data_IF_963061082248
#
_entry.id   IF_963061082248
#
_cell.length_a   1.000
_cell.length_b   1.000
_cell.length_c   1.000
_cell.angle_alpha   90.00
_cell.angle_beta   90.00
_cell.angle_gamma   90.00
#
_symmetry.space_group_name_H-M   'P 1'
#
loop_
_entity.id
_entity.type
_entity.pdbx_description
1 polymer ?
#
# COMPACT_ATOMS: atom_id res chain seq x y z
N UNK A 1 -22.86 -34.01 9.92
CA UNK A 1 -22.03 -33.06 10.56
C UNK A 1 -22.34 -31.69 9.59
N UNK A 2 -23.02 -31.09 9.82
CA UNK A 2 -23.18 -29.73 9.00
C UNK A 2 -21.95 -29.31 8.28
N UNK A 3 -21.81 -29.36 6.72
CA UNK A 3 -21.06 -28.09 6.20
C UNK A 3 -21.24 -27.25 6.37
N UNK A 4 -20.43 -26.24 7.06
CA UNK A 4 -20.49 -24.83 7.03
C UNK A 4 -20.22 -24.43 5.95
N UNK A 5 -21.47 -23.31 5.16
CA UNK A 5 -21.25 -23.26 3.99
C UNK A 5 -20.03 -22.35 3.77
N UNK A 6 -19.51 -22.74 3.01
CA UNK A 6 -17.60 -21.46 2.23
C UNK A 6 -18.56 -20.39 2.54
N UNK A 7 -19.36 -19.62 2.40
CA UNK A 7 -19.51 -17.92 2.34
C UNK A 7 -19.52 -17.68 3.87
N UNK A 8 -19.70 -18.86 5.12
CA UNK A 8 -19.76 -18.58 6.03
C UNK A 8 -18.37 -18.24 6.91
N UNK A 9 -17.40 -19.65 5.97
CA UNK A 9 -16.41 -19.77 6.60
C UNK A 9 -15.70 -18.64 6.21
N UNK A 10 -15.89 -17.60 5.04
CA UNK A 10 -14.83 -16.43 4.36
C UNK A 10 -15.44 -14.98 5.14
N UNK A 11 -16.33 -15.34 5.76
CA UNK A 11 -16.83 -14.02 6.82
C UNK A 11 -16.18 -14.18 7.83
N UNK A 12 -16.23 -15.68 8.23
CA UNK A 12 -15.28 -15.62 9.84
C UNK A 12 -13.79 -15.07 9.67
N UNK A 13 -12.90 -15.51 8.66
CA UNK A 13 -11.92 -15.54 8.44
C UNK A 13 -11.04 -14.16 8.47
N UNK A 14 -12.38 -13.55 7.58
CA UNK A 14 -12.07 -12.21 7.20
C UNK A 14 -12.66 -11.08 8.64
N UNK A 15 -13.27 -11.44 9.16
CA UNK A 15 -13.77 -11.15 10.72
C UNK A 15 -12.10 -10.81 11.94
N UNK A 16 -11.81 -12.42 11.43
CA UNK A 16 -10.17 -12.71 12.49
C UNK A 16 -9.10 -11.42 11.89
N UNK A 17 -9.20 -11.64 10.29
CA UNK A 17 -8.54 -10.77 9.65
C UNK A 17 -8.36 -9.04 10.30
N UNK A 18 -9.57 -8.85 10.30
CA UNK A 18 -10.10 -7.04 10.58
C UNK A 18 -9.58 -6.91 12.15
N UNK A 19 -10.16 -8.02 13.36
CA UNK A 19 -9.86 -7.93 14.54
C UNK A 19 -8.28 -7.93 14.93
N UNK A 20 -7.76 -8.77 14.12
CA UNK A 20 -5.73 -8.51 14.51
C UNK A 20 -5.57 -7.46 13.68
N UNK A 21 -5.84 -6.99 12.69
CA UNK A 21 -5.73 -5.53 11.80
C UNK A 21 -6.30 -4.45 12.72
N UNK A 22 -7.53 -4.28 13.90
CA UNK A 22 -7.87 -3.27 14.94
C UNK A 22 -6.71 -3.33 15.91
N UNK A 23 -6.12 -4.71 16.67
CA UNK A 23 -5.45 -4.62 18.02
C UNK A 23 -4.05 -3.83 17.56
N UNK A 24 -3.62 -4.13 16.03
CA UNK A 24 -2.09 -3.66 15.40
C UNK A 24 -2.22 -2.34 15.32
N UNK A 25 -3.22 -2.00 14.71
CA UNK A 25 -3.58 -0.54 14.49
C UNK A 25 -3.59 0.47 15.67
N UNK A 26 -3.74 -0.29 17.14
CA UNK A 26 -3.86 0.29 18.58
C UNK A 26 -2.64 0.62 18.91
N UNK A 27 -1.95 -1.08 19.17
CA UNK A 27 -0.83 -1.37 19.65
C UNK A 27 0.28 -0.87 19.40
N UNK A 28 0.75 -0.97 17.55
CA UNK A 28 1.54 -0.58 16.98
C UNK A 28 1.64 0.77 15.76
N UNK A 29 1.17 1.46 16.37
CA UNK A 29 1.12 3.18 15.15
C UNK A 29 2.08 3.66 15.72
N UNK A 30 3.17 4.17 15.04
CA UNK A 30 4.45 5.13 15.24
C UNK A 30 3.92 6.66 14.29
N UNK A 31 3.49 7.16 15.45
CA UNK A 31 3.14 9.22 14.84
C UNK A 31 4.58 10.08 14.57
N UNK A 32 4.70 9.46 12.72
CA UNK A 32 6.00 10.69 12.90
C UNK A 32 5.72 11.71 12.87
N UNK A 33 6.11 13.04 13.24
CA UNK A 33 5.69 14.39 13.47
C UNK A 33 6.06 15.01 12.14
N UNK A 34 5.65 14.91 10.51
CA UNK A 34 5.74 15.84 9.54
C UNK A 34 5.25 17.12 9.77
N UNK A 35 5.45 18.61 9.42
CA UNK A 35 5.05 19.57 9.49
C UNK A 35 4.18 19.87 10.64
N UNK A 36 3.80 19.72 11.63
CA UNK A 36 3.52 20.31 13.26
C UNK A 36 2.48 19.59 13.47
N UNK A 37 1.31 18.96 12.89
CA UNK A 37 0.21 18.81 12.42
C UNK A 37 0.26 17.44 12.62
N UNK A 38 0.09 16.57 13.48
CA UNK A 38 -0.66 15.02 13.99
C UNK A 38 0.32 14.06 12.45
N UNK A 39 1.38 13.98 12.69
CA UNK A 39 2.30 13.51 11.62
C UNK A 39 2.01 11.83 11.00
N UNK A 40 1.89 12.08 9.79
CA UNK A 40 1.33 10.77 9.08
C UNK A 40 2.16 9.39 9.94
N UNK A 41 0.76 8.47 10.20
CA UNK A 41 1.02 7.56 11.26
C UNK A 41 1.49 6.41 9.86
N UNK A 42 2.98 5.46 10.50
CA UNK A 42 2.99 4.41 9.87
C UNK A 42 2.57 2.96 10.59
N UNK A 43 1.76 2.36 10.40
CA UNK A 43 1.15 1.17 10.67
C UNK A 43 0.98 -0.09 9.94
N UNK A 44 1.56 -0.88 10.79
CA UNK A 44 1.59 -2.44 10.04
C UNK A 44 0.60 -3.21 10.07
N UNK A 45 -0.36 -2.36 10.85
CA UNK A 45 -1.97 -3.07 10.62
C UNK A 45 -2.80 -3.14 8.99
N UNK A 46 -2.05 -2.31 8.24
CA UNK A 46 -2.59 -2.73 6.57
C UNK A 46 -2.22 -3.95 6.25
N UNK A 47 -1.47 -5.09 7.21
CA UNK A 47 -1.01 -6.28 6.25
C UNK A 47 -2.37 -7.04 6.20
N UNK A 48 -3.10 -6.88 7.43
CA UNK A 48 -3.92 -7.85 7.47
C UNK A 48 -5.67 -7.52 7.44
N UNK A 49 -5.48 -6.04 7.10
CA UNK A 49 -6.92 -5.83 6.04
C UNK A 49 -6.44 -6.24 4.63
N UNK A 50 -5.55 -5.60 4.04
CA UNK A 50 -5.62 -6.71 2.87
C UNK A 50 -5.10 -7.86 2.39
N UNK A 51 -5.21 -8.60 3.28
CA UNK A 51 -5.30 -10.85 3.37
C UNK A 51 -6.41 -11.13 2.47
N UNK A 52 -7.63 -10.84 3.72
CA UNK A 52 -9.14 -10.92 2.78
C UNK A 52 -9.19 -10.10 1.35
N UNK A 53 -8.62 -9.60 0.91
CA UNK A 53 -8.75 -8.92 -0.40
C UNK A 53 -8.10 -9.83 -1.46
N UNK A 54 -6.63 -10.29 -1.14
CA UNK A 54 -5.76 -11.08 -2.07
C UNK A 54 -6.64 -12.29 -1.70
N UNK A 55 -7.24 -13.20 -1.11
CA UNK A 55 -7.77 -14.17 -0.79
C UNK A 55 -8.56 -15.03 -1.34
N UNK A 56 -10.06 -13.60 -0.59
CA UNK A 56 -11.41 -14.09 -1.37
C UNK A 56 -11.45 -13.00 -2.29
N UNK A 57 -10.80 -12.05 -2.88
CA UNK A 57 -11.35 -11.20 -3.65
C UNK A 57 -11.73 -9.57 -3.42
N UNK A 58 -11.71 -8.65 -4.41
CA UNK A 58 -12.24 -7.11 -4.02
C UNK A 58 -13.65 -6.72 -3.32
N UNK A 59 -14.28 -7.46 -3.38
CA UNK A 59 -15.96 -7.56 -2.38
C UNK A 59 -15.25 -7.43 -1.17
N UNK A 60 -14.30 -8.66 -0.35
CA UNK A 60 -13.91 -9.14 0.99
C UNK A 60 -12.99 -7.84 1.10
N UNK A 61 -12.11 -7.68 0.38
CA UNK A 61 -10.77 -6.50 0.39
C UNK A 61 -11.42 -4.66 1.11
N UNK A 62 -12.69 -4.44 0.04
CA UNK A 62 -13.44 -3.52 0.30
C UNK A 62 -13.62 -3.10 2.05
N UNK A 63 -14.74 -4.35 1.69
CA UNK A 63 -15.44 -4.63 3.20
C UNK A 63 -14.65 -4.16 4.32
N UNK A 64 -13.19 -5.20 4.38
CA UNK A 64 -12.32 -5.17 5.28
C UNK A 64 -11.23 -4.11 5.83
N UNK A 65 -11.53 -3.57 4.60
CA UNK A 65 -10.32 -2.12 5.13
C UNK A 65 -10.75 -1.14 5.27
N UNK A 66 -12.64 -0.90 4.66
CA UNK A 66 -13.04 0.36 4.74
C UNK A 66 -13.53 -0.09 6.62
N UNK A 67 -14.18 -1.26 6.98
CA UNK A 67 -14.55 -1.25 8.13
C UNK A 67 -13.51 -1.25 9.24
N UNK A 68 -11.97 -1.70 8.79
CA UNK A 68 -10.65 -1.50 10.04
C UNK A 68 -10.58 0.22 10.02
N UNK A 69 -11.09 0.77 9.03
CA UNK A 69 -10.89 2.05 8.95
C UNK A 69 -12.01 3.05 9.70
N UNK A 70 -13.27 2.69 9.54
CA UNK A 70 -14.06 3.21 10.57
C UNK A 70 -14.32 2.77 12.11
N UNK A 71 -14.10 1.48 12.07
CA UNK A 71 -13.65 0.72 13.45
C UNK A 71 -12.15 1.32 14.28
N UNK A 72 -11.41 1.54 13.44
CA UNK A 72 -9.91 2.30 14.01
C UNK A 72 -10.41 3.52 14.81
N UNK A 73 -11.08 4.45 13.90
CA UNK A 73 -11.41 5.54 13.98
C UNK A 73 -12.20 5.82 15.47
N UNK A 74 -13.33 4.70 15.48
CA UNK A 74 -14.13 4.50 16.59
C UNK A 74 -12.89 4.33 18.27
N UNK A 75 -12.18 3.08 17.91
CA UNK A 75 -11.39 2.88 19.16
C UNK A 75 -10.30 4.11 19.19
N UNK A 76 -9.61 4.48 18.49
CA UNK A 76 -9.20 5.75 18.79
C UNK A 76 -9.42 6.87 17.62
N UNK A 77 -10.11 7.89 18.20
CA UNK A 77 -10.18 8.68 17.50
C UNK A 77 -9.03 9.75 17.82
N UNK A 78 -8.65 9.98 16.00
CA UNK A 78 -7.58 10.84 16.01
C UNK A 78 -7.70 11.96 14.94
N UNK A 79 -8.04 13.25 15.56
CA UNK A 79 -8.48 14.47 14.47
C UNK A 79 -10.49 14.13 14.45
N UNK A 80 -10.69 14.92 13.59
CA UNK A 80 -12.12 14.68 12.96
C UNK A 80 -12.43 13.79 12.20
N UNK A 81 -13.46 12.94 12.10
CA UNK A 81 -13.97 12.07 11.64
C UNK A 81 -14.48 12.22 9.86
N UNK A 82 -13.78 11.77 9.03
CA UNK A 82 -13.99 11.66 7.43
C UNK A 82 -14.35 10.79 6.46
N UNK A 83 -15.79 10.59 6.64
CA UNK A 83 -16.38 9.67 5.76
C UNK A 83 -15.37 9.50 4.28
N UNK A 84 -15.18 10.17 3.33
CA UNK A 84 -14.37 10.21 2.38
C UNK A 84 -12.96 9.64 2.43
N UNK A 85 -12.65 9.25 3.66
CA UNK A 85 -11.32 8.67 3.52
C UNK A 85 -11.73 7.05 3.96
N UNK A 86 -12.49 6.80 4.46
CA UNK A 86 -13.12 5.78 4.79
C UNK A 86 -13.99 4.94 3.38
N UNK A 87 -14.23 5.85 2.99
CA UNK A 87 -14.59 5.10 1.27
C UNK A 87 -13.20 4.80 0.05
N UNK A 88 -11.99 5.75 0.68
CA UNK A 88 -10.80 5.56 -0.09
C UNK A 88 -10.04 4.44 0.27
N UNK A 89 -10.40 4.03 1.77
CA UNK A 89 -9.72 2.84 2.35
C UNK A 89 -10.06 1.68 1.66
N UNK A 90 -11.68 1.48 1.96
CA UNK A 90 -12.62 0.18 0.61
C UNK A 90 -12.10 0.45 -0.28
N UNK A 91 -12.37 1.68 -1.09
CA UNK A 91 -11.89 1.77 -2.69
C UNK A 91 -10.19 1.05 -3.37
N UNK A 92 -9.32 1.03 -1.99
CA UNK A 92 -7.93 0.66 -2.05
C UNK A 92 -7.85 -1.01 -1.92
N UNK A 93 -8.64 -1.12 -0.79
CA UNK A 93 -9.15 -3.15 -0.48
C UNK A 93 -9.43 -3.77 -1.75
N UNK A 94 -10.63 -2.76 -2.48
CA UNK A 94 -11.12 -3.30 -3.62
C UNK A 94 -10.14 -3.39 -4.99
N UNK A 95 -9.83 -2.64 -4.75
CA UNK A 95 -8.51 -2.12 -6.20
C UNK A 95 -7.42 -3.04 -5.84
N UNK A 96 -6.91 -3.46 -4.61
CA UNK A 96 -6.07 -4.62 -4.56
C UNK A 96 -6.24 -5.89 -4.88
N UNK A 97 -7.54 -6.08 -4.29
CA UNK A 97 -8.17 -7.13 -4.62
C UNK A 97 -8.16 -7.94 -6.65
N UNK A 98 -8.87 -6.77 -6.92
CA UNK A 98 -9.58 -6.62 -8.46
C UNK A 98 -8.22 -6.84 -9.35
N UNK A 99 -6.72 -6.01 -9.00
CA UNK A 99 -5.25 -6.15 -9.62
C UNK A 99 -5.03 -7.34 -8.87
N UNK A 100 -5.52 -8.07 -8.23
CA UNK A 100 -4.52 -9.41 -7.82
C UNK A 100 -5.05 -10.40 -8.70
N UNK A 101 -6.34 -10.53 -8.81
CA UNK A 101 -7.00 -11.45 -9.09
C UNK A 101 -6.43 -11.71 -11.27
N UNK A 102 -6.46 -10.22 -11.80
CA UNK A 102 -6.21 -10.22 -12.99
C UNK A 102 -4.35 -10.70 -12.72
N UNK A 103 -3.66 -9.85 -11.94
CA UNK A 103 -1.87 -10.11 -11.88
C UNK A 103 -1.55 -11.48 -11.37
N UNK A 104 -2.38 -11.92 -10.85
CA UNK A 104 -2.14 -13.56 -10.38
C UNK A 104 -1.69 -14.64 -11.20
N UNK A 105 -2.29 -14.35 -12.22
CA UNK A 105 -2.31 -15.70 -13.42
C UNK A 105 -1.24 -15.31 -14.80
N UNK A 106 -0.10 -14.25 -14.54
CA UNK A 106 0.66 -13.70 -15.69
C UNK A 106 2.03 -13.95 -15.14
N UNK A 107 2.69 -14.09 -16.17
CA UNK A 107 4.23 -14.90 -16.23
C UNK A 107 4.98 -13.69 -15.02
N UNK A 108 5.83 -14.11 -14.53
CA UNK A 108 6.77 -13.41 -13.27
C UNK A 108 7.39 -12.81 -13.88
N UNK A 109 8.13 -13.40 -15.17
CA UNK A 109 9.41 -12.59 -15.75
C UNK A 109 9.04 -11.41 -16.34
N UNK A 110 7.68 -11.30 -17.24
CA UNK A 110 7.56 -10.08 -17.81
C UNK A 110 6.95 -9.14 -16.34
N UNK A 111 6.36 -9.91 -15.75
CA UNK A 111 5.95 -8.50 -13.97
C UNK A 111 7.31 -7.92 -13.60
N UNK A 112 8.46 -8.79 -13.63
CA UNK A 112 9.67 -8.14 -13.13
C UNK A 112 10.53 -7.01 -14.31
N UNK A 113 10.41 -7.78 -15.45
CA UNK A 113 10.76 -6.88 -16.84
C UNK A 113 10.27 -5.51 -16.53
N UNK A 114 8.89 -5.33 -16.41
CA UNK A 114 8.02 -3.99 -15.58
C UNK A 114 8.57 -3.31 -14.70
N UNK A 115 8.57 -4.23 -13.68
CA UNK A 115 9.21 -2.95 -12.21
C UNK A 115 10.69 -2.97 -12.96
N UNK A 116 11.45 -3.49 -13.51
CA UNK A 116 13.09 -2.91 -13.39
C UNK A 116 12.84 -1.84 -14.92
N UNK A 117 12.07 -1.86 -15.69
CA UNK A 117 11.78 -0.66 -17.08
C UNK A 117 11.39 1.04 -16.09
N UNK A 118 10.06 0.27 -15.24
CA UNK A 118 9.70 1.46 -14.61
C UNK A 118 10.48 1.81 -13.57
N UNK A 119 11.22 1.34 -12.89
CA UNK A 119 12.64 2.06 -11.91
C UNK A 119 13.24 2.96 -12.64
N UNK A 120 14.12 1.60 -14.39
CA UNK A 120 14.91 2.36 -15.10
C UNK A 120 14.45 3.89 -15.62
N UNK A 121 13.72 3.63 -16.16
CA UNK A 121 12.69 4.90 -16.75
C UNK A 121 12.73 6.46 -15.40
N UNK A 122 12.23 5.80 -14.16
CA UNK A 122 12.42 6.39 -13.29
C UNK A 122 13.54 7.83 -12.33
N UNK A 123 14.40 6.59 -12.41
CA UNK A 123 16.03 6.87 -12.25
C UNK A 123 16.08 7.54 -13.67
N UNK A 124 16.24 7.08 -14.61
CA UNK A 124 16.43 8.26 -15.67
C UNK A 124 15.96 9.53 -16.08
N UNK A 125 15.02 9.72 -15.51
CA UNK A 125 13.66 10.89 -15.51
C UNK A 125 14.46 11.89 -14.54
N UNK A 126 14.53 10.76 -13.42
CA UNK A 126 14.77 11.98 -12.07
C UNK A 126 16.20 12.16 -12.31
N UNK A 127 17.18 11.78 -12.73
CA UNK A 127 18.79 12.17 -12.93
C UNK A 127 18.85 12.82 -13.81
N UNK A 128 17.87 12.96 -15.13
CA UNK A 128 18.03 13.73 -16.30
C UNK A 128 17.50 15.22 -15.99
N UNK A 129 16.57 14.87 -15.60
CA UNK A 129 15.70 16.48 -14.69
C UNK A 129 16.91 16.98 -13.79
N UNK A 130 17.53 16.19 -12.79
CA UNK A 130 18.86 16.63 -11.80
C UNK A 130 19.61 17.24 -12.30
N UNK A 131 20.68 16.54 -13.62
CA UNK A 131 21.07 17.12 -14.43
C UNK A 131 21.22 18.24 -14.95
N UNK A 132 20.32 18.41 -15.82
CA UNK A 132 19.53 19.54 -16.66
C UNK A 132 19.18 20.82 -15.52
N UNK A 133 18.89 21.12 -14.46
CA UNK A 133 19.42 21.99 -13.15
C UNK A 133 20.39 22.04 -12.30
N UNK A 134 21.02 23.28 -12.89
CA UNK A 134 22.60 24.07 -12.14
C UNK A 134 21.55 24.41 -10.63
N UNK A 135 22.82 24.04 -9.83
CA UNK A 135 22.03 24.12 -8.06
C UNK A 135 21.67 25.19 -7.75
N UNK A 136 20.05 24.84 -7.57
CA UNK A 136 18.56 25.86 -7.30
C UNK A 136 17.91 25.26 -6.76
N UNK A 137 17.60 25.13 -5.74
CA UNK A 137 16.39 24.37 -4.90
C UNK A 137 14.98 25.13 -5.15
N UNK A 138 14.55 24.98 -6.38
CA UNK A 138 13.35 25.14 -7.32
C UNK A 138 12.45 23.75 -7.12
N UNK A 139 11.03 23.68 -6.52
CA UNK A 139 9.58 23.09 -6.73
C UNK A 139 9.84 22.07 -7.96
N UNK A 140 10.55 22.19 -8.85
CA UNK A 140 10.80 21.49 -10.15
C UNK A 140 12.12 20.25 -9.75
N UNK A 141 13.13 20.58 -8.92
CA UNK A 141 14.22 20.31 -8.40
C UNK A 141 13.72 19.04 -7.48
N UNK A 142 12.93 19.23 -6.73
CA UNK A 142 12.22 18.62 -5.84
C UNK A 142 11.62 17.50 -6.46
N UNK A 143 11.07 17.34 -7.24
CA UNK A 143 10.84 16.40 -8.05
C UNK A 143 11.24 15.63 -8.67
N UNK A 144 12.56 16.34 -9.65
CA UNK A 144 13.26 15.27 -9.78
C UNK A 144 14.10 14.55 -9.10
N UNK A 145 14.36 14.77 -7.68
CA UNK A 145 15.13 14.35 -6.75
C UNK A 145 14.08 13.18 -6.04
N UNK A 146 13.06 13.36 -6.54
CA UNK A 146 11.90 12.60 -5.62
C UNK A 146 11.62 11.51 -6.69
N UNK A 147 11.98 11.17 -8.07
CA UNK A 147 11.84 10.61 -8.99
C UNK A 147 12.95 9.37 -8.85
N UNK A 148 14.13 10.34 -8.94
CA UNK A 148 15.48 9.30 -8.24
C UNK A 148 16.14 8.45 -7.44
N UNK A 149 15.30 9.07 -6.49
CA UNK A 149 15.17 8.14 -5.07
C UNK A 149 13.82 7.45 -5.11
N UNK A 150 12.89 7.60 -5.49
CA UNK A 150 11.57 6.54 -5.78
C UNK A 150 12.23 5.26 -6.88
N UNK A 151 13.16 5.73 -7.81
CA UNK A 151 13.36 4.75 -8.74
C UNK A 151 14.58 3.73 -7.60
N UNK A 152 15.40 4.11 -7.44
CA UNK A 152 16.26 3.86 -6.59
C UNK A 152 15.78 2.73 -5.68
N UNK A 153 15.08 3.03 -4.91
CA UNK A 153 14.15 2.21 -4.08
C UNK A 153 12.81 1.22 -4.57
N UNK A 154 12.75 1.16 -5.60
CA UNK A 154 12.19 0.07 -6.53
C UNK A 154 13.45 -0.59 -6.50
N UNK A 155 14.40 -0.57 -7.10
CA UNK A 155 15.25 -1.61 -7.67
C UNK A 155 15.36 -1.84 -6.46
N UNK A 156 16.33 -1.19 -5.30
CA UNK A 156 16.79 -1.98 -4.20
C UNK A 156 15.65 -2.86 -3.59
N UNK A 157 13.95 -2.66 -3.52
CA UNK A 157 13.10 -3.54 -3.44
C UNK A 157 13.30 -4.91 -4.36
N UNK A 158 13.22 -4.38 -5.51
CA UNK A 158 13.59 -5.86 -6.67
C UNK A 158 14.87 -6.72 -6.35
N UNK A 159 15.73 -6.30 -5.96
CA UNK A 159 17.14 -6.90 -5.79
C UNK A 159 17.13 -7.88 -4.40
N UNK A 160 16.72 -6.89 -3.19
CA UNK A 160 16.34 -7.37 -2.01
C UNK A 160 15.78 -8.86 -2.24
N UNK A 161 14.81 -8.72 -2.03
CA UNK A 161 13.65 -9.93 -2.53
C UNK A 161 13.94 -10.79 -3.71
N UNK A 162 14.75 -10.93 -4.49
CA UNK A 162 14.94 -11.78 -5.69
C UNK A 162 16.09 -12.45 -4.90
N UNK A 163 17.18 -12.27 -3.98
CA UNK A 163 18.34 -12.48 -3.89
C UNK A 163 18.18 -13.24 -2.42
N UNK A 164 17.60 -12.83 -1.67
CA UNK A 164 17.62 -13.04 0.01
C UNK A 164 16.44 -13.55 1.01
N UNK A 165 15.32 -13.31 0.24
CA UNK A 165 14.14 -13.77 1.56
C UNK A 165 13.08 -14.90 1.10
N UNK A 166 13.44 -15.32 -0.05
CA UNK A 166 12.22 -16.54 -0.43
C UNK A 166 12.83 -17.53 -0.76
N UNK A 167 12.82 -18.77 -0.43
CA UNK A 167 13.40 -20.47 -1.07
C UNK A 167 12.43 -20.52 -2.02
N UNK A 168 12.64 -21.55 -2.91
CA UNK A 168 11.86 -21.93 -4.59
C UNK A 168 10.28 -22.15 -4.78
N UNK A 169 9.59 -21.79 -5.26
CA UNK A 169 8.00 -21.42 -5.46
C UNK A 169 7.27 -20.27 -5.00
N UNK A 170 7.53 -19.70 -4.02
CA UNK A 170 7.04 -18.30 -3.75
C UNK A 170 7.21 -17.49 -4.13
N UNK A 171 8.69 -17.17 -4.41
CA UNK A 171 9.28 -16.29 -5.52
C UNK A 171 8.67 -15.73 -6.70
N UNK A 172 7.76 -16.63 -7.12
CA UNK A 172 6.84 -16.95 -8.36
C UNK A 172 5.91 -15.46 -8.26
N UNK A 173 4.99 -15.14 -7.16
CA UNK A 173 4.09 -14.33 -7.11
C UNK A 173 4.28 -12.92 -6.58
N UNK A 174 5.20 -12.94 -6.04
CA UNK A 174 5.94 -11.34 -5.70
C UNK A 174 6.17 -10.46 -6.58
N UNK A 175 6.58 -10.06 -7.75
CA UNK A 175 6.55 -8.91 -8.53
C UNK A 175 4.85 -8.56 -8.50
N UNK A 176 4.12 -9.73 -8.94
CA UNK A 176 2.81 -8.98 -9.24
C UNK A 176 2.16 -8.91 -7.69
N UNK A 177 2.58 -9.18 -6.40
CA UNK A 177 2.30 -8.46 -5.48
C UNK A 177 2.97 -7.47 -5.02
N UNK A 178 4.21 -6.70 -5.34
CA UNK A 178 4.70 -5.52 -5.55
C UNK A 178 3.82 -4.45 -6.12
N UNK A 179 3.48 -5.01 -8.02
CA UNK A 179 2.70 -4.32 -8.80
C UNK A 179 1.27 -3.75 -7.82
N UNK A 180 0.66 -4.83 -7.19
CA UNK A 180 -0.15 -4.58 -6.48
C UNK A 180 -0.41 -3.03 -5.74
N UNK A 181 0.43 -3.44 -5.06
CA UNK A 181 0.07 -2.69 -3.74
C UNK A 181 1.12 -1.27 -3.96
N UNK A 182 2.05 -1.14 -4.67
CA UNK A 182 2.53 0.16 -5.09
C UNK A 182 1.92 1.04 -6.28
N UNK A 183 0.73 0.34 -7.05
CA UNK A 183 -0.23 0.85 -7.96
C UNK A 183 -1.53 1.25 -7.36
N UNK A 184 -2.01 0.71 -6.27
CA UNK A 184 -3.55 0.66 -6.04
C UNK A 184 -2.51 2.24 -4.59
N UNK A 185 -1.78 1.78 -3.98
CA UNK A 185 -1.24 2.71 -2.49
C UNK A 185 -0.82 3.82 -3.44
N UNK A 186 0.25 4.18 -4.57
CA UNK A 186 -0.01 5.69 -5.06
C UNK A 186 -1.30 5.95 -5.38
N UNK A 187 -2.60 5.12 -6.41
CA UNK A 187 -3.61 5.89 -6.18
C UNK A 187 -4.61 6.35 -5.52
N UNK A 188 -4.69 5.41 -3.77
CA UNK A 188 -5.02 5.48 -2.27
C UNK A 188 -4.77 7.09 -2.00
N UNK A 189 -3.32 6.58 -2.06
CA UNK A 189 -2.71 8.55 -1.12
C UNK A 189 -2.66 9.60 -2.17
N UNK A 190 -3.13 9.23 -3.77
CA UNK A 190 -2.91 10.83 -4.68
C UNK A 190 -4.88 11.25 -4.15
N UNK A 191 -5.40 10.33 -4.29
CA UNK A 191 -7.24 10.46 -3.82
C UNK A 191 -7.30 11.38 -2.35
N UNK A 192 -6.41 10.53 -1.13
CA UNK A 192 -6.46 11.35 0.17
C UNK A 192 -6.09 12.29 0.36
N UNK A 193 -4.48 12.46 -0.49
CA UNK A 193 -3.92 13.60 -0.53
C UNK A 193 -4.82 14.69 -1.10
N UNK A 194 -5.47 14.57 -1.96
CA UNK A 194 -6.49 15.55 -2.78
C UNK A 194 -7.52 15.78 -1.67
N UNK A 195 -8.39 14.81 -1.42
CA UNK A 195 -9.07 15.02 -0.24
C UNK A 195 -8.83 15.94 1.47
N UNK A 196 -7.42 15.65 1.59
CA UNK A 196 -7.25 16.46 2.72
C UNK A 196 -7.03 17.70 2.65
N UNK A 197 -6.49 17.96 1.23
CA UNK A 197 -5.97 19.39 0.40
C UNK A 197 -7.40 20.02 0.57
N UNK A 198 -8.01 19.73 0.28
CA UNK A 198 -9.79 20.56 -0.34
C UNK A 198 -10.42 20.15 1.23
N UNK A 199 -10.42 19.84 1.81
CA UNK A 199 -11.65 19.67 3.15
C UNK A 199 -11.04 19.98 4.37
N UNK A 200 -9.15 19.86 4.74
CA UNK A 200 -9.16 20.16 5.87
C UNK A 200 -7.74 21.02 6.35
N UNK A 201 -6.64 20.74 5.37
CA UNK A 201 -5.58 21.36 5.71
C UNK A 201 -5.77 22.59 4.98
N UNK A 202 -6.09 23.71 4.94
CA UNK A 202 -6.38 25.04 4.60
C UNK A 202 -4.66 25.48 3.98
N UNK A 203 -3.90 25.14 5.14
CA UNK A 203 -2.24 25.54 4.49
C UNK A 203 -1.78 24.75 3.49
N UNK A 204 -2.58 23.55 3.36
CA UNK A 204 -1.72 22.98 2.03
C UNK A 204 -2.47 23.27 0.53
N UNK A 205 -3.61 23.93 0.68
CA UNK A 205 -3.95 24.98 -0.56
C UNK A 205 -3.17 26.18 -0.85
N UNK A 206 -1.84 26.56 0.03
CA UNK A 206 -1.27 27.34 -0.76
C UNK A 206 0.72 26.46 -1.32
N UNK A 207 0.59 25.61 -0.99
CA UNK A 207 1.78 24.36 -1.03
C UNK A 207 1.26 24.03 -2.62
N UNK A 208 2.31 24.41 -3.71
CA UNK A 208 2.56 22.90 -4.66
C UNK A 208 1.74 21.74 -4.25
N UNK A 209 1.14 21.35 -4.99
CA UNK A 209 0.73 19.47 -5.48
C UNK A 209 1.91 18.62 -4.70
N UNK A 210 2.74 18.82 -5.92
CA UNK A 210 3.91 17.83 -5.47
C UNK A 210 4.65 17.99 -4.36
N UNK A 211 4.61 18.98 -3.78
CA UNK A 211 5.54 19.02 -2.38
C UNK A 211 5.29 18.62 -0.94
N UNK A 212 3.70 18.41 -1.26
CA UNK A 212 2.47 17.78 -0.31
C UNK A 212 2.66 16.22 -0.85
N UNK A 213 3.17 15.56 -1.94
CA UNK A 213 2.43 14.59 -2.34
C UNK A 213 3.66 13.75 -2.44
N UNK A 214 4.57 14.49 -2.46
CA UNK A 214 6.13 13.62 -2.60
C UNK A 214 6.03 12.90 -1.38
N UNK A 215 6.26 13.36 -0.02
CA UNK A 215 6.54 12.52 1.06
C UNK A 215 5.70 11.79 1.53
N UNK A 216 4.24 11.86 1.06
CA UNK A 216 3.28 10.86 1.43
C UNK A 216 3.51 9.74 0.30
N UNK A 217 3.83 9.93 -0.90
CA UNK A 217 4.05 8.89 -2.14
C UNK A 217 5.54 7.88 -1.54
N UNK A 218 6.53 8.62 -1.18
CA UNK A 218 7.62 8.15 -0.28
C UNK A 218 7.08 7.40 0.89
N UNK A 219 6.25 7.56 2.00
CA UNK A 219 6.15 6.35 2.85
C UNK A 219 5.15 5.51 2.17
N UNK A 220 4.58 6.03 1.53
CA UNK A 220 3.11 4.86 1.03
C UNK A 220 3.93 3.85 0.03
N UNK A 221 5.03 4.53 -0.72
CA UNK A 221 6.11 3.37 -1.33
C UNK A 221 6.40 2.18 -0.44
N UNK A 222 7.60 2.99 0.45
CA UNK A 222 8.27 2.34 1.41
C UNK A 222 7.32 1.31 2.31
N UNK A 223 6.00 1.33 2.57
CA UNK A 223 4.83 0.86 3.56
C UNK A 223 4.36 -0.21 2.49
N UNK A 224 4.48 0.00 1.47
CA UNK A 224 3.50 -0.73 0.21
C UNK A 224 4.81 -2.15 0.43
N UNK A 225 6.03 -1.87 -0.10
CA UNK A 225 6.99 -2.89 -0.49
C UNK A 225 7.11 -3.79 0.84
N UNK A 226 7.20 -3.21 2.32
CA UNK A 226 7.23 -4.02 3.50
C UNK A 226 6.08 -4.94 3.31
N UNK A 227 4.98 -4.32 3.39
CA UNK A 227 3.65 -4.87 3.11
C UNK A 227 3.85 -5.73 2.16
N UNK A 228 4.26 -5.64 1.01
CA UNK A 228 4.12 -6.90 -0.28
C UNK A 228 5.20 -8.01 0.36
N UNK A 229 6.36 -8.03 1.13
CA UNK A 229 7.24 -9.13 1.47
C UNK A 229 5.80 -9.57 2.78
N UNK A 230 5.50 -9.38 3.63
CA UNK A 230 4.73 -9.96 4.36
C UNK A 230 3.75 -10.42 3.79
N UNK A 231 2.89 -10.14 2.69
CA UNK A 231 2.14 -10.88 2.07
C UNK A 231 2.15 -11.48 1.12
N UNK A 232 3.24 -11.75 0.71
CA UNK A 232 3.83 -13.22 0.05
C UNK A 232 4.42 -13.99 1.07
N UNK A 233 4.71 -14.00 2.58
CA UNK A 233 4.74 -15.02 3.21
C UNK A 233 3.58 -15.67 3.86
N UNK A 234 2.76 -14.48 4.36
CA UNK A 234 1.35 -14.69 4.68
C UNK A 234 0.35 -15.59 4.05
N UNK A 235 0.17 -15.07 2.24
CA UNK A 235 -0.74 -15.68 1.50
C UNK A 235 -0.61 -16.84 1.00
N UNK A 236 0.56 -18.03 0.90
CA UNK A 236 0.63 -19.06 0.52
C UNK A 236 0.42 -19.99 2.25
N UNK A 237 0.51 -19.41 3.23
CA UNK A 237 0.23 -19.87 4.75
C UNK A 237 -1.27 -20.17 5.03
N UNK A 238 -1.28 -18.60 4.61
CA UNK A 238 -3.28 -18.81 4.92
C UNK A 238 -4.27 -19.34 3.99
N UNK A 239 -3.39 -19.47 2.75
CA UNK A 239 -4.21 -20.50 1.57
C UNK A 239 -4.53 -21.84 1.82
N UNK A 240 -2.95 -22.39 2.71
CA UNK A 240 -3.25 -23.93 3.33
C UNK A 240 -4.18 -23.82 4.02
N UNK A 241 -4.21 -22.98 5.46
CA UNK A 241 -5.77 -23.45 6.12
C UNK A 241 -7.00 -22.68 5.73
N UNK A 242 -7.23 -22.29 4.81
CA UNK A 242 -8.24 -21.78 4.16
C UNK A 242 -9.10 -23.37 3.03
N UNK A 243 -8.03 -23.83 2.81
CA UNK A 243 -7.84 -25.12 1.71
C UNK A 243 -8.02 -26.29 2.94
N UNK A 244 -7.48 -26.45 3.74
CA UNK A 244 -7.30 -27.61 4.53
C UNK A 244 -8.30 -27.74 5.78
N UNK A 245 -9.19 -26.74 6.23
CA UNK A 245 -10.29 -26.99 7.32
C UNK A 245 -11.34 -26.88 6.76
#
# INVERSE_FOLDING_TARGET
MNAVSGSVRRITISAVFLSLSLVLKTTLTFDLPLFGQNGMRIGISGIFSILPALLFGPGYGAAVSGLSDFLGFLIKPTGGYLPLLTISAAAGGFLRGLLWEILKKKEDKRMRLLIAAVSGVLLVLGLGSALMMGEGMTPTAAGAAGGALLGMLLLAADFVLSKKILPGGEKRKLPQLLIVMIVSGLVVTTVNTVILRETICTAWKTLPFIVVWLPRAAEELLGNIVLACFAAVLLPLSGKFVKNG
#
